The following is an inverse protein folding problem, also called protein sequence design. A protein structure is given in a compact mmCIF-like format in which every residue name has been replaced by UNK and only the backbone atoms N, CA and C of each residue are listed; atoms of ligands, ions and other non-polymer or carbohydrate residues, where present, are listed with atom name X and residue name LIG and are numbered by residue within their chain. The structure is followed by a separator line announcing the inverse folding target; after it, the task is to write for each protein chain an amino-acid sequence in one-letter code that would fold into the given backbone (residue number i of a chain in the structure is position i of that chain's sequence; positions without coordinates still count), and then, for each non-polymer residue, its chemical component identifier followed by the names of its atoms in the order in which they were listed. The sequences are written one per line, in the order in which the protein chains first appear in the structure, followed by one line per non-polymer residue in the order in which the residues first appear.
data_IF_974129759544
#
_entry.id   IF_974129759544
#
_cell.length_a   1.000
_cell.length_b   1.000
_cell.length_c   1.000
_cell.angle_alpha   90.00
_cell.angle_beta   90.00
_cell.angle_gamma   90.00
#
_symmetry.space_group_name_H-M   'P 1'
#
loop_
_entity.id
_entity.type
_entity.pdbx_description
1 polymer ?
#
# COMPACT_ATOMS: atom_id res chain seq x y z
N UNK A 1 9.71 -4.16 3.44
CA UNK A 1 9.72 -3.88 5.04
C UNK A 1 10.04 -2.92 6.05
N UNK A 2 11.13 -2.77 5.16
CA UNK A 2 11.68 -1.77 6.69
C UNK A 2 11.30 -0.59 7.01
N UNK A 3 10.01 -0.16 6.07
CA UNK A 3 9.34 1.37 6.66
C UNK A 3 8.43 0.71 7.85
N UNK A 4 7.79 -0.75 7.73
CA UNK A 4 7.16 -1.26 8.08
C UNK A 4 7.78 -1.73 9.98
N UNK A 5 8.58 -2.11 9.84
CA UNK A 5 10.11 -2.53 10.70
C UNK A 5 9.97 -0.75 11.62
N UNK A 6 10.42 0.24 10.97
CA UNK A 6 10.67 1.43 11.52
C UNK A 6 8.79 1.60 12.50
N UNK A 7 8.35 1.87 11.51
CA UNK A 7 6.77 2.58 12.11
C UNK A 7 6.67 1.45 13.63
N UNK A 8 6.79 0.13 13.41
CA UNK A 8 6.42 -0.54 14.75
C UNK A 8 7.44 -0.41 15.70
N UNK A 9 8.75 0.01 15.38
CA UNK A 9 10.06 0.42 16.39
C UNK A 9 9.64 1.53 17.11
N UNK A 10 8.90 2.10 16.37
CA UNK A 10 9.25 4.13 16.70
C UNK A 10 7.34 4.51 16.89
N UNK A 11 6.37 3.51 16.74
CA UNK A 11 5.19 4.19 17.76
C UNK A 11 4.61 3.35 19.00
N UNK A 12 4.00 4.29 19.66
CA UNK A 12 3.68 4.12 21.54
C UNK A 12 3.31 2.87 21.23
N UNK A 13 2.03 2.60 20.70
CA UNK A 13 0.92 1.78 20.33
C UNK A 13 1.09 1.39 19.10
N UNK A 14 1.85 0.23 19.09
CA UNK A 14 2.18 -0.43 17.48
C UNK A 14 0.99 -1.71 17.34
N UNK A 15 -0.01 -2.23 18.86
CA UNK A 15 -1.09 -2.89 18.60
C UNK A 15 -1.79 -2.33 17.83
N UNK A 16 -2.27 -1.01 17.89
CA UNK A 16 -3.17 -0.17 17.33
C UNK A 16 -3.11 0.36 15.76
N UNK A 17 -1.98 -0.02 15.65
CA UNK A 17 -1.38 0.04 13.66
C UNK A 17 -1.83 -0.88 13.11
N UNK A 18 -2.87 -0.42 11.84
CA UNK A 18 -3.25 -1.47 10.86
C UNK A 18 -3.03 -1.04 9.76
N UNK A 19 -2.24 -2.03 8.92
CA UNK A 19 -1.58 -1.69 7.67
C UNK A 19 -2.14 -1.76 6.04
N UNK A 20 -2.04 -1.12 5.70
CA UNK A 20 -3.22 -1.09 4.52
C UNK A 20 -1.82 -0.82 3.32
N UNK A 21 -2.21 -2.34 2.44
CA UNK A 21 -1.03 -2.21 1.44
C UNK A 21 -1.68 -2.82 0.00
N UNK A 22 -1.20 -1.50 -0.98
CA UNK A 22 -1.40 -1.68 -2.28
C UNK A 22 -0.43 -2.39 -3.30
N UNK A 23 -1.05 -2.68 -4.13
CA UNK A 23 -0.33 -3.85 -4.69
C UNK A 23 -0.26 -3.49 -6.50
N UNK A 24 0.25 -4.02 -7.48
CA UNK A 24 -0.18 -3.87 -8.53
C UNK A 24 -0.19 -5.18 -9.04
N UNK A 25 -0.14 -5.99 -8.91
CA UNK A 25 -0.30 -7.22 -8.80
C UNK A 25 -0.59 -7.97 -6.88
N UNK A 26 -1.16 -9.18 -6.91
CA UNK A 26 -1.51 -10.14 -5.80
C UNK A 26 -0.34 -11.20 -5.86
N UNK A 27 0.67 -11.20 -4.95
CA UNK A 27 1.57 -12.30 -4.71
C UNK A 27 1.21 -12.84 -3.62
N UNK A 28 0.85 -14.01 -3.37
CA UNK A 28 0.65 -15.08 -2.61
C UNK A 28 1.83 -15.03 -1.39
N UNK A 29 3.32 -15.32 -2.37
CA UNK A 29 4.35 -15.02 -1.80
C UNK A 29 4.47 -13.83 -0.70
N UNK A 30 4.29 -12.77 -1.13
CA UNK A 30 4.20 -11.42 -0.47
C UNK A 30 3.46 -11.22 0.84
N UNK A 31 2.52 -11.95 0.87
CA UNK A 31 1.69 -12.04 1.88
C UNK A 31 1.86 -13.27 2.89
N UNK A 32 2.61 -14.14 2.67
CA UNK A 32 3.49 -14.65 3.33
C UNK A 32 4.94 -14.51 3.69
N UNK A 33 5.07 -14.11 2.88
CA UNK A 33 6.57 -13.24 3.38
C UNK A 33 6.10 -12.43 4.87
N UNK A 34 4.96 -11.29 4.39
CA UNK A 34 4.79 -10.63 5.45
C UNK A 34 4.21 -10.89 6.91
N UNK A 35 3.50 -12.42 6.81
CA UNK A 35 3.01 -12.56 7.33
C UNK A 35 4.26 -13.42 8.64
N UNK A 36 5.17 -14.12 7.63
CA UNK A 36 6.43 -15.01 8.50
C UNK A 36 6.91 -13.82 9.13
N UNK A 37 7.44 -12.77 8.25
CA UNK A 37 7.97 -11.96 9.22
C UNK A 37 7.58 -10.87 10.41
N UNK A 38 6.52 -11.02 10.00
CA UNK A 38 5.79 -9.93 11.21
C UNK A 38 4.30 -10.80 11.83
N UNK A 39 4.57 -11.61 12.27
CA UNK A 39 3.71 -12.79 12.56
C UNK A 39 2.05 -11.77 13.46
N UNK A 40 2.31 -10.76 13.90
CA UNK A 40 1.89 -10.15 14.69
C UNK A 40 1.13 -8.75 14.12
N UNK A 41 1.78 -8.71 13.16
CA UNK A 41 1.05 -7.82 11.87
C UNK A 41 -0.35 -7.26 11.61
N UNK A 42 -1.22 -6.31 11.95
CA UNK A 42 -2.73 -6.50 12.10
C UNK A 42 -2.69 -5.99 10.23
N UNK A 43 -2.88 -6.97 8.77
CA UNK A 43 -3.09 -6.18 7.81
C UNK A 43 -4.01 -6.43 7.11
N UNK A 44 -4.02 -5.80 5.78
CA UNK A 44 -4.72 -5.89 4.37
C UNK A 44 -3.97 -6.00 3.16
N UNK A 45 -4.37 -6.41 1.86
CA UNK A 45 -3.31 -5.90 0.59
C UNK A 45 -4.50 -5.93 -0.48
N UNK A 46 -4.54 -4.98 -1.19
CA UNK A 46 -5.60 -4.80 -2.17
C UNK A 46 -4.89 -4.40 -3.18
N UNK A 47 -5.40 -5.37 -4.14
CA UNK A 47 -4.84 -5.44 -5.85
C UNK A 47 -5.82 -3.86 -6.10
N UNK A 48 -4.93 -2.81 -7.04
CA UNK A 48 -5.17 -1.86 -7.68
C UNK A 48 -5.55 -2.27 -9.17
N UNK A 49 -6.81 -2.38 -9.40
CA UNK A 49 -7.21 -2.48 -10.60
C UNK A 49 -7.09 -1.01 -11.63
N UNK A 50 -5.99 -1.68 -12.38
CA UNK A 50 -5.47 -0.43 -13.45
C UNK A 50 -6.51 -0.25 -14.69
N UNK A 51 -7.56 -0.82 -14.76
CA UNK A 51 -8.94 -0.40 -15.25
C UNK A 51 -9.53 1.38 -14.48
N UNK A 52 -9.31 1.52 -13.27
CA UNK A 52 -9.37 2.81 -12.85
C UNK A 52 -9.24 3.76 -13.66
N UNK A 53 -7.63 3.78 -13.91
CA UNK A 53 -6.61 4.73 -14.61
C UNK A 53 -7.18 4.15 -16.42
N UNK A 54 -7.90 2.95 -17.06
CA UNK A 54 -7.31 3.26 -18.29
C UNK A 54 -7.73 3.79 -19.54
N UNK A 55 -7.08 4.51 -20.19
CA UNK A 55 -7.49 5.92 -20.90
C UNK A 55 -7.05 7.24 -19.95
N UNK A 56 -7.07 7.32 -19.32
CA UNK A 56 -6.69 8.23 -18.49
C UNK A 56 -5.46 8.56 -18.04
N UNK A 57 -4.19 7.50 -18.47
CA UNK A 57 -3.07 7.99 -18.72
C UNK A 57 -2.38 8.48 -20.22
N UNK A 58 -2.01 9.31 -20.23
CA UNK A 58 -1.20 9.92 -21.71
C UNK A 58 0.19 9.86 -21.46
N UNK A 59 0.93 8.88 -22.40
CA UNK A 59 2.18 8.67 -22.49
C UNK A 59 3.28 9.56 -22.00
N UNK A 60 3.83 9.46 -21.27
CA UNK A 60 5.12 10.40 -20.73
C UNK A 60 6.38 10.59 -21.35
N UNK A 61 7.03 11.77 -21.25
CA UNK A 61 8.60 11.19 -21.05
C UNK A 61 9.45 10.34 -20.52
N UNK A 62 8.90 10.62 -19.30
CA UNK A 62 9.12 9.57 -17.88
C UNK A 62 8.55 8.15 -17.73
N UNK A 63 8.65 7.26 -18.38
CA UNK A 63 7.92 5.66 -18.82
C UNK A 63 7.23 5.36 -17.40
N UNK A 64 7.83 5.97 -16.12
CA UNK A 64 7.90 5.74 -14.84
C UNK A 64 6.42 6.34 -14.61
N UNK A 65 6.07 7.43 -14.95
CA UNK A 65 4.70 7.85 -15.06
C UNK A 65 3.66 7.36 -15.90
N UNK A 66 3.63 6.41 -16.46
CA UNK A 66 2.75 5.43 -17.34
C UNK A 66 2.30 4.52 -16.62
N UNK A 67 2.82 4.08 -15.35
CA UNK A 67 2.32 2.84 -14.53
C UNK A 67 1.14 3.14 -13.76
N UNK A 68 0.22 2.57 -13.93
CA UNK A 68 -1.42 2.66 -13.42
C UNK A 68 -1.21 2.63 -11.73
N UNK A 69 0.00 1.81 -11.23
CA UNK A 69 0.22 2.03 -9.58
C UNK A 69 0.28 3.46 -8.94
N UNK A 70 1.01 4.48 -10.13
CA UNK A 70 0.82 5.57 -9.52
C UNK A 70 -0.04 6.47 -9.10
N UNK A 71 -1.03 6.29 -10.07
CA UNK A 71 -2.36 7.03 -9.82
C UNK A 71 -2.69 6.61 -8.34
N UNK A 72 -2.95 4.92 -7.76
CA UNK A 72 -3.36 4.91 -7.05
C UNK A 72 -4.15 5.34 -5.72
N UNK A 73 -3.04 6.44 -5.46
CA UNK A 73 -3.24 7.38 -4.18
C UNK A 73 -4.26 8.18 -4.29
N UNK A 74 -4.76 8.61 -5.13
CA UNK A 74 -6.11 9.03 -5.82
C UNK A 74 -7.26 8.52 -5.52
N UNK A 75 -7.11 7.06 -5.94
CA UNK A 75 -8.22 6.21 -5.40
C UNK A 75 -8.71 5.42 -4.25
N UNK A 76 -7.63 5.95 -3.24
CA UNK A 76 -7.69 5.11 -1.69
C UNK A 76 -9.02 5.04 -1.18
N UNK A 77 -9.79 6.10 -1.43
CA UNK A 77 -11.29 5.81 -0.96
C UNK A 77 -12.05 4.93 -1.64
N UNK A 78 -11.76 4.75 -2.66
CA UNK A 78 -12.93 3.77 -3.85
C UNK A 78 -12.05 2.55 -3.52
N UNK A 79 -10.38 2.22 -2.65
CA UNK A 79 -10.09 0.55 -2.74
C UNK A 79 -10.15 0.38 -1.34
N UNK A 80 -10.18 1.38 0.01
CA UNK A 80 -10.01 1.37 1.34
C UNK A 80 -11.56 0.47 1.75
N UNK A 81 -12.15 -0.14 2.67
CA UNK A 81 -13.22 -0.27 3.37
C UNK A 81 -13.82 0.37 3.73
N UNK A 82 -15.05 0.45 3.53
CA UNK A 82 -15.95 1.60 3.70
C UNK A 82 -15.49 2.23 5.80
N UNK A 83 -15.48 1.30 6.51
CA UNK A 83 -15.38 1.60 7.65
C UNK A 83 -13.93 2.01 8.19
N UNK A 84 -13.43 2.60 7.11
CA UNK A 84 -11.84 3.46 7.38
C UNK A 84 -11.82 4.77 6.94
N UNK A 85 -12.37 5.48 8.13
CA UNK A 85 -12.37 6.74 7.72
C UNK A 85 -11.45 7.56 7.57
N UNK A 86 -10.18 7.10 7.99
CA UNK A 86 -8.63 8.24 7.65
C UNK A 86 -8.09 7.49 7.70
N UNK A 87 -6.88 7.64 6.91
CA UNK A 87 -5.37 6.89 6.59
C UNK A 87 -3.90 8.39 6.67
N UNK A 88 -2.94 7.33 6.81
CA UNK A 88 -1.91 8.27 6.56
C UNK A 88 -1.36 7.34 5.43
N UNK A 89 -1.16 7.79 4.47
CA UNK A 89 -0.14 7.46 2.91
C UNK A 89 0.91 7.44 3.29
N UNK A 90 1.76 6.34 2.85
CA UNK A 90 3.02 6.71 3.20
C UNK A 90 3.89 5.57 1.94
N UNK A 91 4.91 6.39 1.32
CA UNK A 91 5.82 5.68 0.58
C UNK A 91 6.37 4.48 0.98
N UNK A 92 6.96 3.19 -0.19
CA UNK A 92 7.89 2.20 0.52
C UNK A 92 9.04 2.70 1.17
N UNK A 93 9.31 3.07 0.37
CA UNK A 93 11.65 4.01 0.41
C UNK A 93 11.35 4.80 1.46
N UNK A 94 10.75 4.48 2.49
CA UNK A 94 10.85 5.76 3.92
C UNK A 94 11.08 4.90 5.52
N UNK A 95 12.20 5.69 6.09
CA UNK A 95 11.82 5.13 7.25
C UNK A 95 11.46 6.17 8.25
N UNK A 96 11.07 5.79 9.07
CA UNK A 96 10.58 7.09 10.32
C UNK A 96 10.94 6.79 11.39
#
# INVERSE_FOLDING_TARGET
MAAVLSILQHSTCPENVSFHFLLAHLEAEIFSLIKSTFPYLTFKMYRFDSNMVRGKISKSIRQALDQPLNYARIYMSDILPLDVERVIYLDSDIIV
#
